data_IF_952574553317
#
_entry.id   IF_952574553317
#
_cell.length_a   1.000
_cell.length_b   1.000
_cell.length_c   1.000
_cell.angle_alpha   90.00
_cell.angle_beta   90.00
_cell.angle_gamma   90.00
#
_symmetry.space_group_name_H-M   'P 1'
#
loop_
_entity.id
_entity.type
_entity.pdbx_description
1 polymer ?
#
# COMPACT_ATOMS: atom_id res chain seq x y z
N UNK A 1 -6.04 14.09 -14.58
CA UNK A 1 -6.65 13.82 -13.21
C UNK A 1 -8.59 14.54 -12.95
N UNK A 2 -9.42 13.63 -13.00
CA UNK A 2 -10.81 14.08 -13.27
C UNK A 2 -11.59 14.85 -11.39
N UNK A 3 -10.55 14.65 -10.84
CA UNK A 3 -10.99 15.72 -9.18
C UNK A 3 -10.59 17.00 -9.49
N UNK A 4 -9.85 17.55 -10.75
CA UNK A 4 -9.55 19.42 -10.99
C UNK A 4 -10.83 19.99 -11.54
N UNK A 5 -11.93 19.46 -12.12
CA UNK A 5 -13.03 20.51 -12.17
C UNK A 5 -14.27 20.41 -11.77
N UNK A 6 -13.94 19.84 -10.88
CA UNK A 6 -15.30 19.69 -9.74
C UNK A 6 -15.23 20.24 -8.32
N UNK A 7 -13.84 21.15 -8.26
CA UNK A 7 -13.05 21.25 -6.89
C UNK A 7 -12.98 22.64 -7.11
N UNK A 8 -12.72 23.82 -8.17
CA UNK A 8 -12.72 24.81 -8.77
C UNK A 8 -11.52 25.85 -7.56
N UNK A 9 -10.08 25.09 -7.64
CA UNK A 9 -9.15 24.88 -6.88
C UNK A 9 -8.60 26.37 -7.87
N UNK A 10 -7.53 26.98 -6.78
CA UNK A 10 -7.23 28.04 -7.17
C UNK A 10 -5.74 27.99 -7.41
N UNK A 11 -5.46 28.83 -8.53
CA UNK A 11 -3.49 28.39 -8.99
C UNK A 11 -2.42 28.03 -8.11
N UNK A 12 -2.64 28.73 -6.75
CA UNK A 12 -1.92 29.12 -5.49
C UNK A 12 -1.90 27.35 -4.68
N UNK A 13 -3.54 26.96 -4.58
CA UNK A 13 -3.71 25.69 -4.31
C UNK A 13 -2.91 24.48 -4.60
N UNK A 14 -3.74 24.55 -6.23
CA UNK A 14 -2.92 23.74 -7.15
C UNK A 14 -1.39 23.37 -6.92
N UNK A 15 -0.62 24.71 -7.15
CA UNK A 15 0.89 24.35 -7.08
C UNK A 15 1.28 23.94 -5.52
N UNK A 16 0.30 24.14 -4.18
CA UNK A 16 0.90 23.55 -2.71
C UNK A 16 0.51 22.05 -3.30
N UNK A 17 -0.26 21.64 -3.73
CA UNK A 17 -0.75 20.13 -4.10
C UNK A 17 0.23 19.32 -4.74
N UNK A 18 0.81 19.93 -6.12
CA UNK A 18 1.70 19.42 -6.55
C UNK A 18 2.83 18.99 -6.25
N UNK A 19 3.73 20.58 -4.94
CA UNK A 19 4.35 20.45 -4.25
C UNK A 19 4.67 19.53 -3.30
N UNK A 20 3.41 19.10 -2.67
CA UNK A 20 3.37 18.17 -1.26
C UNK A 20 3.43 16.89 -1.81
N UNK A 21 2.38 16.62 -3.06
CA UNK A 21 2.69 15.31 -3.72
C UNK A 21 3.93 14.89 -3.94
N UNK A 22 4.68 15.80 -5.12
CA UNK A 22 6.05 15.58 -4.95
C UNK A 22 6.77 15.30 -4.23
N UNK A 23 6.90 16.22 -2.85
CA UNK A 23 7.57 15.73 -1.92
C UNK A 23 7.44 14.47 -1.18
N UNK A 24 6.10 14.25 -0.86
CA UNK A 24 5.76 13.00 -0.22
C UNK A 24 6.25 11.53 -0.95
N UNK A 25 5.94 11.54 -2.74
CA UNK A 25 6.88 10.81 -3.54
C UNK A 25 8.14 10.23 -3.09
N UNK A 26 8.96 11.53 -3.11
CA UNK A 26 10.27 11.38 -2.98
C UNK A 26 10.26 10.55 -2.00
N UNK A 27 9.98 11.35 -0.65
CA UNK A 27 10.06 10.88 0.48
C UNK A 27 10.03 9.31 1.19
N UNK A 28 8.90 9.00 0.41
CA UNK A 28 8.22 7.88 0.27
C UNK A 28 9.35 6.52 -0.46
N UNK A 29 9.41 7.23 -1.40
CA UNK A 29 10.63 6.01 -2.57
C UNK A 29 12.04 5.94 -1.34
N UNK A 30 12.20 6.80 -0.53
CA UNK A 30 13.65 6.54 0.06
C UNK A 30 13.45 5.92 1.57
N UNK A 31 12.56 6.64 2.33
CA UNK A 31 11.74 5.22 3.17
C UNK A 31 11.54 3.79 2.91
N UNK A 32 11.46 3.84 2.26
CA UNK A 32 11.18 2.63 1.04
C UNK A 32 12.28 1.29 0.90
N UNK A 33 12.92 2.04 0.11
CA UNK A 33 14.64 1.49 0.20
C UNK A 33 15.38 1.30 1.50
N UNK A 34 14.76 2.60 2.57
CA UNK A 34 15.26 2.31 4.16
C UNK A 34 14.84 0.86 4.62
N UNK A 35 13.62 0.86 4.66
CA UNK A 35 12.93 -0.80 4.94
C UNK A 35 13.72 -2.11 4.56
N UNK A 36 13.68 -1.46 3.23
CA UNK A 36 14.12 -2.77 2.21
C UNK A 36 15.99 -3.04 3.09
N UNK A 37 16.92 -2.12 3.16
CA UNK A 37 17.98 -2.48 4.18
C UNK A 37 18.10 -3.08 4.89
N UNK A 38 16.92 -2.24 5.96
CA UNK A 38 16.98 -2.66 6.99
C UNK A 38 16.11 -4.41 7.15
N UNK A 39 15.85 -4.40 6.49
CA UNK A 39 15.12 -6.16 6.10
C UNK A 39 15.87 -6.99 6.04
N UNK A 40 17.07 -6.59 4.83
CA UNK A 40 18.24 -7.42 4.79
C UNK A 40 19.47 -7.24 6.32
N UNK A 41 19.78 -6.16 6.63
CA UNK A 41 20.65 -6.12 7.87
C UNK A 41 19.86 -7.21 9.13
N UNK A 42 18.48 -7.21 9.00
CA UNK A 42 17.67 -8.05 10.45
C UNK A 42 18.37 -9.53 9.77
N UNK A 43 17.85 -9.74 8.68
CA UNK A 43 18.01 -11.21 7.71
C UNK A 43 19.32 -11.91 7.83
N UNK A 44 20.63 -10.65 8.08
CA UNK A 44 21.86 -10.71 8.07
C UNK A 44 21.88 -11.21 9.80
N UNK A 45 21.47 -10.79 10.91
CA UNK A 45 21.75 -10.41 12.36
C UNK A 45 21.20 -12.21 12.39
N UNK A 46 19.66 -12.41 11.66
CA UNK A 46 19.21 -14.09 11.99
C UNK A 46 19.63 -14.92 11.71
N UNK A 47 20.63 -14.64 10.16
CA UNK A 47 21.30 -15.75 9.92
C UNK A 47 22.43 -15.91 10.75
N UNK A 48 23.16 -15.16 11.58
CA UNK A 48 24.35 -15.21 12.74
C UNK A 48 24.06 -16.21 13.68
N UNK A 49 23.85 -17.16 13.99
CA UNK A 49 23.87 -18.47 15.22
C UNK A 49 24.08 -17.66 16.44
N UNK A 50 25.67 -16.86 16.79
CA UNK A 50 26.06 -16.13 17.86
C UNK A 50 25.50 -14.83 17.79
N UNK A 51 24.43 -14.42 16.80
CA UNK A 51 23.78 -13.09 17.75
C UNK A 51 22.79 -13.10 18.51
N UNK A 52 23.47 -12.31 19.59
CA UNK A 52 22.44 -12.35 21.04
C UNK A 52 21.11 -11.66 20.54
N UNK A 53 20.27 -12.17 21.72
CA UNK A 53 18.96 -11.33 21.25
C UNK A 53 18.80 -9.66 21.40
N UNK A 54 19.58 -8.86 22.29
CA UNK A 54 19.44 -7.57 21.91
C UNK A 54 20.00 -7.25 20.55
N UNK A 55 20.51 -7.92 19.79
CA UNK A 55 21.55 -7.61 18.28
C UNK A 55 20.33 -7.52 17.41
N UNK A 56 19.51 -8.64 17.26
CA UNK A 56 18.03 -8.94 17.10
C UNK A 56 17.19 -8.27 17.20
N UNK A 57 16.71 -7.98 18.30
CA UNK A 57 15.89 -7.07 19.04
C UNK A 57 15.87 -4.86 18.20
N UNK A 58 17.27 -4.68 18.43
CA UNK A 58 17.83 -3.44 18.10
C UNK A 58 17.23 -3.43 16.31
N UNK A 59 17.63 -4.50 15.48
CA UNK A 59 17.42 -4.68 14.10
C UNK A 59 15.65 -4.46 13.63
N UNK A 60 15.13 -5.32 14.60
CA UNK A 60 13.77 -5.52 14.65
C UNK A 60 12.95 -4.27 14.85
N UNK A 61 13.54 -3.57 15.97
CA UNK A 61 13.25 -2.45 16.26
C UNK A 61 13.39 -1.15 15.64
N UNK A 62 14.89 -1.41 14.50
CA UNK A 62 14.43 -0.35 12.97
C UNK A 62 14.02 -0.09 12.47
N UNK A 63 13.78 -1.57 11.75
CA UNK A 63 12.82 -1.89 10.96
C UNK A 63 11.46 -1.65 11.00
N UNK A 64 11.22 -1.71 12.23
CA UNK A 64 9.66 -1.53 12.56
C UNK A 64 9.57 0.05 12.58
N UNK A 65 10.21 1.02 13.21
CA UNK A 65 9.95 2.32 13.50
C UNK A 65 10.27 2.77 11.57
N UNK A 66 10.82 2.12 11.00
CA UNK A 66 11.31 2.82 9.25
C UNK A 66 9.87 2.32 8.75
N UNK A 67 9.16 1.47 9.25
CA UNK A 67 7.67 0.86 8.57
C UNK A 67 6.29 1.96 9.19
N UNK A 68 6.81 2.30 10.68
CA UNK A 68 5.92 3.30 10.90
C UNK A 68 5.97 4.92 10.43
N UNK A 69 7.87 5.12 10.37
CA UNK A 69 7.64 6.28 9.60
C UNK A 69 6.88 6.44 8.03
N UNK A 70 7.43 5.14 7.45
CA UNK A 70 6.33 5.16 6.06
C UNK A 70 4.53 5.46 5.77
N UNK A 71 4.58 4.64 7.31
CA UNK A 71 2.77 5.02 7.14
C UNK A 71 2.38 6.34 8.08
N UNK A 72 3.58 7.00 8.46
CA UNK A 72 3.14 8.14 9.10
C UNK A 72 3.23 9.28 8.10
N UNK A 73 4.11 9.48 7.18
CA UNK A 73 4.59 9.89 5.91
C UNK A 73 3.21 9.77 5.22
N UNK A 74 2.59 8.96 4.74
CA UNK A 74 1.23 9.04 4.13
C UNK A 74 0.05 9.86 4.70
N UNK A 75 -0.07 9.80 6.49
CA UNK A 75 -1.23 10.34 7.27
C UNK A 75 -0.93 11.76 7.04
N UNK A 76 0.19 12.16 7.33
CA UNK A 76 0.82 13.73 7.04
C UNK A 76 0.74 14.29 5.77
N UNK A 77 0.96 13.72 4.84
CA UNK A 77 0.82 13.87 3.33
C UNK A 77 -0.71 14.13 3.43
N UNK A 78 -2.07 13.49 3.81
CA UNK A 78 -2.95 13.54 3.52
C UNK A 78 -3.64 14.53 4.07
N UNK A 79 -3.30 15.17 5.86
CA UNK A 79 -3.47 15.89 6.35
C UNK A 79 -3.17 17.15 5.67
N UNK A 80 -2.12 17.44 5.38
CA UNK A 80 -1.26 18.31 4.89
C UNK A 80 -2.00 18.93 3.07
N UNK A 81 -2.25 17.88 2.51
CA UNK A 81 -3.18 18.17 1.60
C UNK A 81 -4.51 19.00 1.75
N UNK A 82 -5.11 17.88 2.95
CA UNK A 82 -6.71 18.33 3.57
C UNK A 82 -6.74 20.11 3.68
N UNK A 83 -5.45 20.20 4.21
CA UNK A 83 -5.22 21.99 4.72
C UNK A 83 -5.50 22.67 4.16
N UNK A 84 -4.78 22.56 2.63
CA UNK A 84 -4.85 23.77 1.72
C UNK A 84 -6.14 24.05 1.36
N UNK A 85 -7.12 22.86 1.45
CA UNK A 85 -8.17 23.19 0.52
C UNK A 85 -9.48 23.86 1.88
N UNK A 86 -10.30 24.66 1.23
CA UNK A 86 -10.98 25.52 1.87
C UNK A 86 -12.02 24.74 2.47
N UNK A 87 -12.67 24.94 3.45
CA UNK A 87 -14.04 23.67 3.95
C UNK A 87 -14.96 23.55 3.51
N UNK A 88 -15.47 24.21 1.83
CA UNK A 88 -16.57 24.14 1.21
C UNK A 88 -15.74 23.22 0.67
N UNK A 89 -14.64 23.18 -0.11
CA UNK A 89 -13.56 22.28 -1.15
C UNK A 89 -13.47 20.64 -0.15
N UNK A 90 -13.14 20.62 0.74
CA UNK A 90 -13.58 19.69 1.53
C UNK A 90 -14.37 18.78 1.46
N UNK A 91 -16.16 19.79 2.11
CA UNK A 91 -17.23 19.10 1.91
C UNK A 91 -17.81 18.27 1.10
N UNK A 92 -17.13 19.01 -0.40
CA UNK A 92 -17.14 18.47 -1.50
C UNK A 92 -16.13 17.34 -2.40
N UNK A 93 -15.26 17.26 -1.48
CA UNK A 93 -14.29 16.04 -1.56
C UNK A 93 -15.15 15.19 -0.96
N UNK A 94 -15.43 15.15 0.01
CA UNK A 94 -15.67 13.96 0.98
C UNK A 94 -17.24 13.10 0.55
N UNK A 95 -17.40 14.56 -0.28
CA UNK A 95 -19.09 13.87 -1.31
C UNK A 95 -18.94 13.00 -2.61
N UNK A 96 -17.85 13.65 -3.10
CA UNK A 96 -17.38 12.45 -3.81
C UNK A 96 -16.68 11.28 -3.68
N UNK A 97 -15.99 10.90 -2.43
CA UNK A 97 -15.28 9.76 -1.97
C UNK A 97 -16.69 9.04 -1.52
N UNK A 98 -17.18 9.59 -0.84
CA UNK A 98 -18.53 8.80 -0.29
C UNK A 98 -19.55 8.22 -1.96
N UNK A 99 -19.81 8.96 -3.10
CA UNK A 99 -20.01 8.96 -3.83
C UNK A 99 -19.35 7.49 -4.57
N UNK A 100 -18.26 7.73 -4.77
CA UNK A 100 -16.92 6.73 -5.24
C UNK A 100 -17.09 4.99 -4.58
N UNK A 101 -16.95 5.25 -3.10
CA UNK A 101 -17.19 3.99 -2.24
C UNK A 101 -18.80 3.55 -2.33
N UNK A 102 -19.59 4.22 -2.61
CA UNK A 102 -20.91 3.21 -2.99
C UNK A 102 -20.91 2.92 -4.23
N UNK A 103 -20.64 3.42 -5.16
CA UNK A 103 -20.47 3.00 -6.85
C UNK A 103 -19.36 1.83 -7.11
N UNK A 104 -18.69 1.55 -5.77
CA UNK A 104 -17.32 1.15 -6.75
C UNK A 104 -16.96 0.06 -5.47
N UNK A 105 -17.94 -0.83 -5.01
CA UNK A 105 -17.85 -1.90 -4.01
C UNK A 105 -17.43 -3.01 -4.62
N UNK A 106 -16.62 -3.06 -5.98
CA UNK A 106 -16.74 -4.40 -6.64
C UNK A 106 -14.45 -4.48 -7.32
N UNK A 107 -14.09 -3.25 -6.39
CA UNK A 107 -12.41 -3.55 -6.74
C UNK A 107 -12.12 -4.44 -5.90
N UNK A 108 -12.37 -5.68 -5.24
CA UNK A 108 -11.76 -6.08 -4.48
C UNK A 108 -10.23 -6.40 -4.14
N UNK A 109 -9.62 -6.54 -3.36
CA UNK A 109 -8.19 -7.08 -3.39
C UNK A 109 -8.17 -8.65 -4.36
N UNK A 110 -7.70 -8.95 -5.10
CA UNK A 110 -7.09 -9.81 -5.40
C UNK A 110 -5.35 -9.91 -5.61
N UNK A 111 -5.05 -9.98 -4.81
CA UNK A 111 -3.57 -10.16 -4.55
C UNK A 111 -3.08 -11.82 -5.61
N UNK A 112 -2.73 -11.58 -6.71
CA UNK A 112 -2.52 -12.64 -7.24
C UNK A 112 -1.28 -13.02 -6.71
N UNK A 113 -1.42 -14.34 -5.74
CA UNK A 113 -1.07 -15.11 -5.05
C UNK A 113 -1.84 -16.30 -4.87
N UNK A 114 -2.22 -17.04 -5.76
CA UNK A 114 -3.02 -18.40 -6.00
C UNK A 114 -2.75 -18.98 -7.48
N UNK A 115 -1.45 -19.28 -7.36
CA UNK A 115 -1.18 -20.29 -8.82
C UNK A 115 -0.34 -21.28 -8.03
N UNK A 116 -0.86 -22.05 -6.93
CA UNK A 116 -0.08 -23.54 -6.76
C UNK A 116 -1.24 -23.80 -5.29
N UNK A 117 -1.98 -24.93 -6.16
CA UNK A 117 -2.61 -26.06 -5.80
C UNK A 117 -4.33 -26.32 -7.05
N UNK A 118 -3.81 -26.86 -7.79
CA UNK A 118 -4.68 -27.78 -8.47
C UNK A 118 -3.85 -29.15 -8.72
N UNK A 119 -3.69 -29.98 -7.29
CA UNK A 119 -3.02 -31.10 -7.39
C UNK A 119 -4.66 -31.97 -7.51
N UNK A 120 -4.42 -33.33 -8.66
CA UNK A 120 -4.85 -34.35 -8.21
C UNK A 120 -6.60 -34.89 -7.55
N UNK A 121 -7.39 -35.14 -8.62
CA UNK A 121 -7.86 -36.02 -8.61
C UNK A 121 -9.67 -36.23 -8.98
N UNK A 122 -9.97 -36.67 -9.81
CA UNK A 122 -11.28 -37.09 -10.03
C UNK A 122 -11.04 -38.38 -11.23
N UNK A 123 -11.52 -40.00 -10.29
CA UNK A 123 -11.24 -41.09 -10.68
C UNK A 123 -12.71 -40.99 -11.95
N UNK A 124 -12.40 -41.56 -13.15
CA UNK A 124 -13.34 -41.48 -13.92
C UNK A 124 -13.95 -43.20 -13.50
N UNK A 125 -14.64 -43.41 -13.58
CA UNK A 125 -15.42 -44.69 -13.45
C UNK A 125 -15.28 -45.41 -14.29
N UNK A 126 -14.76 -46.85 -14.63
CA UNK A 126 -14.58 -47.88 -15.33
C UNK A 126 -16.16 -48.39 -15.63
N UNK A 127 -16.50 -48.45 -17.14
CA UNK A 127 -17.86 -49.36 -17.61
C UNK A 127 -17.14 -49.95 -18.56
N UNK A 128 -17.00 -51.14 -18.51
CA UNK A 128 -16.82 -52.07 -19.71
C UNK A 128 -17.46 -52.29 -20.56
N UNK A 129 -17.25 -53.13 -21.86
CA UNK A 129 -17.91 -54.17 -22.66
C UNK A 129 -18.21 -53.88 -23.99
N UNK A 130 -17.78 -54.38 -24.81
CA UNK A 130 -18.11 -54.89 -26.41
C UNK A 130 -17.72 -54.21 -27.50
N UNK A 131 -16.84 -55.38 -28.34
CA UNK A 131 -17.13 -55.76 -29.37
C UNK A 131 -17.70 -54.96 -30.44
N UNK A 132 -17.43 -54.31 -31.93
CA UNK A 132 -16.73 -55.53 -32.63
C UNK A 132 -15.42 -54.54 -33.50
#
# INVERSE_FOLDING_TARGET
MKFKQGMSLTADQEQKLVTLKTSYKKDRIKTKAEVELASIDLHEVLKNQKANLSDIEAEFNKLHALKTKLYMASIKAKRDAKAVLSAEQRARMDKIHERIKSHGGNMGHSGDYSKYKKGKKSMGHGTGGHMK
#
